data_IF_956012739819
#
_entry.id   IF_956012739819
#
_cell.length_a   1.000
_cell.length_b   1.000
_cell.length_c   1.000
_cell.angle_alpha   90.00
_cell.angle_beta   90.00
_cell.angle_gamma   90.00
#
_symmetry.space_group_name_H-M   'P 1'
#
loop_
_entity.id
_entity.type
_entity.pdbx_description
1 polymer ?
#
# COMPACT_ATOMS: atom_id res chain seq x y z
N UNK A 1 -19.28 -2.35 15.17
CA UNK A 1 -19.66 -3.54 14.98
C UNK A 1 -18.38 -4.43 15.60
N UNK A 2 -18.91 -5.67 16.57
CA UNK A 2 -17.80 -6.72 17.11
C UNK A 2 -17.16 -7.27 16.24
N UNK A 3 -15.71 -7.22 16.46
CA UNK A 3 -14.72 -8.36 15.30
C UNK A 3 -15.37 -9.28 15.17
N UNK A 4 -15.69 -9.50 13.17
CA UNK A 4 -16.39 -10.91 13.23
C UNK A 4 -15.12 -12.05 12.55
N UNK A 5 -13.75 -11.93 13.11
CA UNK A 5 -12.83 -12.40 12.42
C UNK A 5 -13.26 -14.17 13.15
N UNK A 6 -13.07 -14.60 12.41
CA UNK A 6 -13.39 -16.47 13.06
C UNK A 6 -12.66 -17.20 14.12
N UNK A 7 -11.24 -16.32 14.69
CA UNK A 7 -10.41 -16.73 15.72
C UNK A 7 -9.94 -15.69 16.88
N UNK A 8 -10.88 -16.36 17.86
CA UNK A 8 -10.88 -15.24 18.79
C UNK A 8 -9.37 -15.21 19.10
N UNK A 9 -9.26 -13.78 19.76
CA UNK A 9 -8.23 -13.21 20.61
C UNK A 9 -7.49 -14.06 21.59
N UNK A 10 -6.22 -14.49 21.21
CA UNK A 10 -5.69 -16.11 22.39
C UNK A 10 -5.28 -15.37 23.18
N UNK A 11 -5.58 -15.61 24.70
CA UNK A 11 -5.51 -14.96 25.76
C UNK A 11 -3.87 -15.21 26.25
N UNK A 12 -2.67 -16.32 26.14
CA UNK A 12 -1.62 -15.59 26.21
C UNK A 12 -0.99 -15.16 25.41
N UNK A 13 -1.16 -15.19 23.92
CA UNK A 13 -0.74 -14.74 22.88
C UNK A 13 -0.88 -12.82 23.14
N UNK A 14 -2.07 -12.40 23.48
CA UNK A 14 -2.46 -11.12 24.14
C UNK A 14 -1.46 -10.43 25.42
N UNK A 15 -1.29 -11.64 26.37
CA UNK A 15 -0.62 -11.15 27.68
C UNK A 15 0.36 -11.30 27.46
N UNK A 16 1.42 -11.75 26.16
CA UNK A 16 2.98 -11.71 25.70
C UNK A 16 2.72 -10.88 25.49
N UNK A 17 2.20 -10.04 24.11
CA UNK A 17 2.25 -8.97 23.83
C UNK A 17 2.22 -7.59 24.66
N UNK A 18 1.38 -7.91 25.25
CA UNK A 18 1.04 -6.63 26.09
C UNK A 18 1.94 -5.90 26.94
N UNK A 19 3.24 -5.77 27.57
CA UNK A 19 4.40 -5.32 27.63
C UNK A 19 4.91 -4.42 26.34
N UNK A 20 4.83 -4.86 25.14
CA UNK A 20 5.36 -4.28 24.15
C UNK A 20 4.46 -3.36 23.61
N UNK A 21 3.25 -3.61 23.69
CA UNK A 21 1.83 -2.80 23.45
C UNK A 21 2.01 -1.82 24.29
N UNK A 22 2.15 -1.83 25.63
CA UNK A 22 2.07 -0.94 26.94
C UNK A 22 2.66 0.17 26.47
N UNK A 23 4.57 0.00 25.86
CA UNK A 23 5.74 0.62 26.12
C UNK A 23 5.42 1.45 24.81
N UNK A 24 4.87 0.96 23.81
CA UNK A 24 4.46 1.87 22.05
C UNK A 24 2.88 2.38 22.42
N UNK A 25 2.54 2.20 23.49
CA UNK A 25 0.91 2.77 23.27
C UNK A 25 0.07 2.39 22.33
N UNK A 26 0.31 1.16 21.82
CA UNK A 26 -0.35 0.25 20.77
C UNK A 26 -1.68 -0.66 21.24
N UNK A 27 -2.44 0.16 21.89
CA UNK A 27 -4.07 -0.14 23.16
C UNK A 27 -4.50 -1.08 22.26
N UNK A 28 -4.91 -1.13 21.18
CA UNK A 28 -5.96 -2.61 20.53
C UNK A 28 -4.87 -3.35 20.31
N UNK A 29 -3.82 -3.15 19.87
CA UNK A 29 -2.44 -4.34 19.32
C UNK A 29 -2.90 -5.80 20.12
N UNK A 30 -2.77 -5.75 21.40
CA UNK A 30 -3.02 -7.34 22.13
C UNK A 30 -4.51 -7.74 21.28
N UNK A 31 -5.66 -7.53 21.10
CA UNK A 31 -7.03 -7.41 20.61
C UNK A 31 -6.66 -8.26 19.52
N UNK A 32 -5.94 -7.16 18.24
CA UNK A 32 -5.74 -8.45 17.22
C UNK A 32 -4.38 -8.76 16.31
N UNK A 33 -3.36 -8.92 17.51
CA UNK A 33 -1.79 -9.21 17.13
C UNK A 33 -2.30 -10.93 16.56
N UNK A 34 -2.91 -11.86 16.90
CA UNK A 34 -3.06 -12.88 16.44
C UNK A 34 -3.53 -12.87 14.90
N UNK A 35 -4.81 -12.02 14.36
CA UNK A 35 -4.72 -11.85 12.82
C UNK A 35 -3.38 -11.29 12.65
N UNK A 36 -2.73 -10.30 12.68
CA UNK A 36 -1.66 -9.88 12.47
C UNK A 36 -0.54 -10.68 12.08
N UNK A 37 -0.34 -11.67 13.48
CA UNK A 37 0.37 -12.99 12.96
C UNK A 37 -0.21 -13.93 11.76
N UNK A 38 -1.44 -14.18 11.85
CA UNK A 38 -2.02 -15.00 10.79
C UNK A 38 -2.13 -14.52 9.55
N UNK A 39 -2.28 -13.09 9.44
CA UNK A 39 -2.02 -12.82 7.77
C UNK A 39 -0.23 -12.80 7.52
N UNK A 40 0.33 -12.19 8.46
CA UNK A 40 1.93 -12.52 7.97
C UNK A 40 2.47 -13.36 7.82
N UNK A 41 1.90 -15.04 8.28
CA UNK A 41 2.52 -16.19 8.34
C UNK A 41 1.68 -16.37 7.34
N UNK A 42 0.36 -16.41 7.06
CA UNK A 42 -0.73 -16.71 5.58
C UNK A 42 0.28 -16.11 4.40
N UNK A 43 0.29 -14.72 4.23
CA UNK A 43 1.35 -14.77 3.10
C UNK A 43 2.76 -15.14 2.78
N UNK A 44 3.16 -15.40 3.94
CA UNK A 44 4.71 -16.22 3.95
C UNK A 44 4.47 -17.19 3.22
N UNK A 45 3.72 -18.22 3.56
CA UNK A 45 3.02 -19.69 3.67
C UNK A 45 2.44 -19.25 1.65
N UNK A 46 1.65 -18.43 1.36
CA UNK A 46 1.67 -17.68 -0.02
C UNK A 46 2.77 -17.83 -1.06
N UNK A 47 3.98 -17.02 -0.81
CA UNK A 47 4.99 -16.88 -1.19
C UNK A 47 5.11 -17.77 -1.44
N UNK A 48 6.38 -18.42 -0.55
CA UNK A 48 6.82 -19.66 -0.19
C UNK A 48 6.77 -20.89 -0.94
N UNK A 49 5.38 -21.02 -0.34
CA UNK A 49 5.04 -22.89 -0.91
C UNK A 49 3.85 -22.69 -1.73
N UNK A 50 2.05 -21.96 -1.75
CA UNK A 50 1.65 -21.98 -2.39
C UNK A 50 1.43 -21.16 -3.90
N UNK A 51 2.23 -20.36 -3.98
CA UNK A 51 2.38 -19.39 -5.47
C UNK A 51 3.32 -20.22 -6.44
N UNK A 52 4.52 -20.59 -5.46
CA UNK A 52 5.50 -21.44 -7.01
C UNK A 52 4.78 -22.73 -7.24
N UNK A 53 4.28 -23.53 -6.04
CA UNK A 53 3.94 -25.04 -6.83
C UNK A 53 2.48 -24.94 -7.31
N UNK A 54 1.77 -23.51 -7.42
CA UNK A 54 0.84 -23.15 -8.22
C UNK A 54 0.76 -22.96 -9.20
N UNK A 55 1.65 -22.36 -9.65
CA UNK A 55 2.23 -21.61 -10.96
C UNK A 55 3.04 -22.54 -11.67
N UNK A 56 3.50 -23.45 -11.15
CA UNK A 56 4.09 -24.59 -12.04
C UNK A 56 3.38 -25.57 -12.04
N UNK A 57 2.31 -26.11 -11.73
CA UNK A 57 0.78 -26.69 -11.87
C UNK A 57 0.44 -25.94 -13.03
N UNK A 58 0.06 -24.71 -13.23
CA UNK A 58 -0.77 -23.98 -14.17
C UNK A 58 -0.04 -23.35 -15.24
N UNK A 59 1.12 -22.79 -14.58
CA UNK A 59 1.97 -22.26 -16.37
C UNK A 59 3.42 -22.85 -15.95
N UNK A 60 3.28 -24.47 -16.13
CA UNK A 60 4.17 -25.16 -15.86
C UNK A 60 5.96 -24.74 -17.05
N UNK A 61 5.18 -24.41 -18.16
CA UNK A 61 6.52 -24.08 -18.84
C UNK A 61 7.09 -22.67 -18.75
N UNK A 62 6.16 -21.63 -18.65
CA UNK A 62 5.97 -20.20 -18.41
C UNK A 62 6.95 -19.85 -17.03
N UNK A 63 6.32 -20.24 -16.20
CA UNK A 63 6.94 -20.36 -15.31
C UNK A 63 8.23 -20.44 -15.01
N UNK A 64 8.66 -22.17 -15.16
CA UNK A 64 9.99 -22.88 -15.34
C UNK A 64 10.98 -22.07 -15.56
N UNK A 65 10.30 -21.05 -17.10
CA UNK A 65 11.68 -19.79 -18.00
C UNK A 65 11.76 -19.07 -17.17
N UNK A 66 11.21 -18.28 -16.05
CA UNK A 66 11.87 -17.40 -15.44
C UNK A 66 12.70 -17.33 -14.60
N UNK A 67 13.56 -16.48 -14.92
CA UNK A 67 14.52 -15.77 -14.13
C UNK A 67 14.66 -16.20 -12.17
N UNK A 68 15.30 -16.18 -11.51
CA UNK A 68 15.30 -16.23 -9.78
C UNK A 68 14.59 -15.23 -9.45
N UNK A 69 14.69 -13.82 -10.26
CA UNK A 69 14.22 -12.34 -9.84
C UNK A 69 12.87 -12.50 -10.24
N UNK A 70 12.57 -12.57 -11.52
CA UNK A 70 11.17 -12.78 -12.08
C UNK A 70 10.31 -13.97 -11.38
N UNK A 71 10.62 -14.56 -10.78
CA UNK A 71 9.89 -15.78 -10.19
C UNK A 71 9.41 -15.15 -9.05
N UNK A 72 10.28 -14.72 -8.11
CA UNK A 72 10.38 -13.55 -6.63
C UNK A 72 9.36 -12.54 -7.51
N UNK A 73 9.18 -11.70 -8.02
CA UNK A 73 8.22 -11.02 -8.77
C UNK A 73 6.81 -11.82 -8.95
N UNK A 74 7.06 -12.71 -9.87
CA UNK A 74 5.72 -13.17 -9.87
C UNK A 74 4.77 -13.48 -8.30
N UNK A 75 5.80 -14.33 -7.72
CA UNK A 75 5.24 -15.49 -6.63
C UNK A 75 4.79 -13.86 -5.91
N UNK A 76 5.59 -12.67 -5.59
CA UNK A 76 5.01 -11.30 -4.66
C UNK A 76 3.48 -11.26 -5.52
N UNK A 77 3.39 -11.00 -6.79
CA UNK A 77 1.96 -10.70 -7.57
C UNK A 77 1.04 -11.39 -7.13
N UNK A 78 1.31 -12.49 -6.72
CA UNK A 78 0.13 -13.78 -6.48
C UNK A 78 -0.27 -13.34 -5.23
N UNK A 79 0.59 -13.09 -4.04
CA UNK A 79 0.46 -12.69 -2.62
C UNK A 79 -0.44 -11.29 -2.68
N UNK A 80 -0.09 -10.38 -3.51
CA UNK A 80 -0.84 -9.45 -3.98
C UNK A 80 -1.80 -9.23 -4.48
N UNK A 81 -2.30 -9.77 -5.46
CA UNK A 81 -3.35 -10.51 -6.01
C UNK A 81 -4.63 -11.30 -4.71
N UNK A 82 -3.87 -12.33 -3.98
CA UNK A 82 -4.75 -12.88 -2.54
C UNK A 82 -5.08 -11.99 -1.49
N UNK A 83 -4.14 -10.93 -0.90
CA UNK A 83 -4.40 -10.24 -0.36
C UNK A 83 -5.34 -9.33 -0.74
N UNK A 84 -4.96 -8.01 -1.87
CA UNK A 84 -6.24 -7.22 -2.54
C UNK A 84 -7.33 -7.40 -2.67
N UNK A 85 -7.71 -8.59 -2.93
CA UNK A 85 -8.95 -9.27 -3.41
C UNK A 85 -9.78 -9.23 -2.30
N UNK A 86 -8.66 -10.43 -0.91
CA UNK A 86 -9.38 -9.90 0.35
C UNK A 86 -9.76 -9.53 1.04
N UNK A 87 -8.93 -8.58 1.46
CA UNK A 87 -8.87 -7.04 1.97
C UNK A 87 -9.83 -5.93 1.71
N UNK A 88 -9.96 -5.70 0.03
CA UNK A 88 -11.39 -4.64 -0.43
C UNK A 88 -12.66 -5.27 -0.29
N UNK A 89 -12.70 -6.85 -0.18
CA UNK A 89 -13.98 -7.46 -0.29
C UNK A 89 -14.19 -7.30 1.62
N UNK A 90 -13.49 -7.75 2.53
CA UNK A 90 -13.68 -7.18 4.11
C UNK A 90 -13.83 -5.88 4.32
N UNK A 91 -12.76 -5.35 3.93
CA UNK A 91 -13.09 -3.68 4.17
C UNK A 91 -14.58 -2.80 3.34
N UNK A 92 -14.97 -3.56 2.25
CA UNK A 92 -16.01 -3.18 1.94
C UNK A 92 -17.50 -3.38 2.86
N UNK A 93 -17.38 -4.64 3.06
CA UNK A 93 -18.26 -5.56 3.87
C UNK A 93 -18.49 -4.36 5.13
N UNK A 94 -17.41 -4.14 5.44
CA UNK A 94 -17.59 -3.88 6.89
C UNK A 94 -18.06 -2.32 7.01
N UNK A 95 -17.70 -1.33 5.76
CA UNK A 95 -17.94 -0.23 5.23
C UNK A 95 -19.35 -0.12 4.80
N UNK A 96 -19.92 -1.47 5.16
CA UNK A 96 -21.43 -1.28 4.38
C UNK A 96 -22.37 -1.86 5.42
N UNK A 97 -21.86 -2.48 6.48
CA UNK A 97 -22.63 -3.26 7.31
C UNK A 97 -22.02 -2.81 9.16
N UNK A 98 -21.03 -1.94 9.34
CA UNK A 98 -20.87 -1.32 10.81
C UNK A 98 -21.54 -0.26 10.41
N UNK A 99 -22.61 -0.53 11.17
CA UNK A 99 -23.66 1.43 11.68
C UNK A 99 -23.07 1.90 12.58
N UNK A 100 -22.25 1.31 13.09
CA UNK A 100 -21.62 2.46 14.32
C UNK A 100 -19.93 2.97 13.81
N UNK A 101 -19.81 2.32 12.89
CA UNK A 101 -18.33 3.10 11.91
C UNK A 101 -18.86 4.10 11.22
N UNK A 102 -20.05 3.68 10.96
CA UNK A 102 -20.87 4.77 9.50
C UNK A 102 -21.25 6.17 10.14
N UNK A 103 -21.48 5.97 11.25
CA UNK A 103 -22.07 6.72 11.70
C UNK A 103 -21.09 8.02 12.75
N UNK A 104 -19.88 7.43 12.62
CA UNK A 104 -19.14 8.26 13.41
C UNK A 104 -19.00 9.38 13.58
N UNK A 105 -19.10 10.52 13.93
CA UNK A 105 -18.61 11.73 14.19
C UNK A 105 -16.86 12.36 13.99
N UNK A 106 -16.66 13.98 13.77
CA UNK A 106 -15.26 13.62 13.89
C UNK A 106 -14.05 13.61 15.00
N UNK A 107 -14.66 13.45 16.18
CA UNK A 107 -14.01 12.61 17.23
C UNK A 107 -13.84 11.23 17.31
N UNK A 108 -14.95 10.73 16.83
CA UNK A 108 -14.93 9.03 16.67
C UNK A 108 -14.32 8.52 15.73
N UNK A 109 -13.85 9.64 14.61
CA UNK A 109 -12.99 8.95 13.51
C UNK A 109 -12.00 9.42 13.95
N UNK A 110 -11.32 9.93 14.70
CA UNK A 110 -10.02 10.04 15.27
C UNK A 110 -9.85 8.96 16.55
N UNK A 111 -10.73 9.30 17.86
CA UNK A 111 -10.04 8.32 18.79
C UNK A 111 -11.36 7.16 18.96
N UNK A 112 -12.19 6.77 18.15
CA UNK A 112 -13.26 5.84 18.16
C UNK A 112 -12.79 4.60 17.49
N UNK A 113 -13.14 3.25 18.19
CA UNK A 113 -12.60 1.93 17.79
C UNK A 113 -13.83 0.97 17.53
N UNK A 114 -13.55 0.35 16.46
CA UNK A 114 -14.90 -0.81 16.13
C UNK A 114 -13.55 -1.74 16.28
N UNK A 115 -14.29 -3.02 16.29
CA UNK A 115 -14.16 -4.53 16.25
C UNK A 115 -13.51 -4.89 14.92
N UNK A 116 -14.81 -4.70 13.86
CA UNK A 116 -14.36 -5.02 12.81
C UNK A 116 -13.25 -4.03 11.80
N UNK A 117 -12.99 -2.69 12.19
CA UNK A 117 -11.95 -1.91 11.73
C UNK A 117 -10.76 -2.44 12.31
N UNK A 118 -10.78 -2.77 13.65
CA UNK A 118 -9.92 -3.07 14.09
C UNK A 118 -9.05 -4.32 13.45
N UNK A 119 -9.79 -5.47 12.98
CA UNK A 119 -10.09 -6.55 11.79
C UNK A 119 -9.28 -6.53 11.25
N UNK A 120 -9.74 -5.21 10.39
CA UNK A 120 -8.82 -4.78 8.60
C UNK A 120 -7.40 -4.71 8.99
N UNK A 121 -7.65 -3.36 10.24
CA UNK A 121 -6.18 -2.99 10.53
C UNK A 121 -5.59 -4.20 11.15
N UNK A 122 -5.63 -5.26 11.40
CA UNK A 122 -4.80 -5.86 11.71
C UNK A 122 -4.33 -7.22 10.67
N UNK A 123 -5.04 -7.60 9.88
CA UNK A 123 -4.95 -8.42 8.90
C UNK A 123 -3.95 -7.57 8.06
N UNK A 124 -4.38 -5.92 7.70
CA UNK A 124 -3.37 -4.79 6.44
C UNK A 124 -1.90 -4.82 6.96
N UNK A 125 -1.72 -4.67 8.53
CA UNK A 125 -0.14 -4.76 9.11
C UNK A 125 -0.09 -5.77 9.00
N UNK A 126 -0.63 -7.12 9.27
CA UNK A 126 0.16 -8.37 8.75
C UNK A 126 0.70 -8.50 7.14
N UNK A 127 -0.08 -8.18 6.71
CA UNK A 127 0.51 -8.26 5.02
C UNK A 127 1.51 -6.89 4.98
N UNK A 128 1.81 -5.87 5.76
CA UNK A 128 2.56 -4.48 5.29
C UNK A 128 3.83 -4.58 5.65
N UNK A 129 3.96 -5.69 7.22
CA UNK A 129 4.83 -6.39 7.67
C UNK A 129 5.54 -7.07 6.36
N UNK A 130 4.90 -8.43 6.06
CA UNK A 130 5.14 -8.95 4.92
C UNK A 130 5.72 -8.26 4.11
N UNK A 131 5.62 -7.29 3.48
CA UNK A 131 5.87 -6.39 1.94
C UNK A 131 6.74 -5.95 2.39
N UNK A 132 6.91 -5.04 3.35
CA UNK A 132 8.02 -4.10 4.13
C UNK A 132 9.22 -5.69 4.10
N UNK A 133 9.14 -6.48 4.67
CA UNK A 133 10.13 -7.98 4.75
C UNK A 133 10.68 -8.50 3.34
N UNK A 134 10.00 -8.54 2.68
CA UNK A 134 9.91 -8.51 1.18
C UNK A 134 10.92 -8.09 0.41
N UNK A 135 10.15 -6.64 0.62
CA UNK A 135 10.84 -5.71 -0.34
C UNK A 135 11.97 -5.58 0.06
N UNK A 136 12.60 -5.29 1.52
CA UNK A 136 13.87 -5.05 1.73
C UNK A 136 14.97 -5.92 1.16
N UNK A 137 14.28 -7.05 1.42
CA UNK A 137 15.62 -8.38 0.92
C UNK A 137 15.60 -8.33 -0.34
N UNK A 138 14.72 -7.59 -1.05
CA UNK A 138 14.86 -7.93 -2.46
C UNK A 138 14.71 -6.36 -3.37
N UNK A 139 14.99 -5.22 -2.58
CA UNK A 139 14.68 -3.72 -3.05
C UNK A 139 15.55 -3.31 -4.39
N UNK A 140 16.72 -3.85 -4.39
CA UNK A 140 17.27 -3.47 -6.43
C UNK A 140 16.05 -4.67 -7.05
N UNK A 141 15.30 -5.49 -6.62
CA UNK A 141 14.06 -5.55 -7.78
C UNK A 141 13.02 -4.65 -7.69
N UNK A 142 12.84 -4.38 -6.88
CA UNK A 142 11.30 -3.44 -6.33
C UNK A 142 11.40 -2.13 -6.26
N UNK A 143 13.09 -1.55 -5.98
CA UNK A 143 12.87 -0.17 -5.97
C UNK A 143 12.62 0.90 -5.38
N UNK A 144 13.57 2.11 -4.91
CA UNK A 144 13.35 2.53 -3.88
C UNK A 144 11.67 3.39 -3.58
N UNK A 145 10.64 3.40 -4.41
CA UNK A 145 9.43 3.52 -4.50
C UNK A 145 8.67 3.07 -3.64
N UNK A 146 8.91 1.51 -3.83
CA UNK A 146 8.24 0.51 -3.26
C UNK A 146 8.70 0.04 -1.93
N UNK A 147 10.21 0.32 -1.49
CA UNK A 147 10.01 0.71 -0.27
C UNK A 147 9.53 2.03 0.95
N UNK A 148 9.54 2.94 0.59
CA UNK A 148 8.50 3.70 0.74
C UNK A 148 7.51 3.74 0.82
N UNK A 149 6.76 2.69 -0.12
CA UNK A 149 5.29 2.55 0.35
C UNK A 149 5.23 1.39 1.05
N UNK A 150 6.08 0.53 0.98
CA UNK A 150 5.59 -0.72 2.09
C UNK A 150 6.36 0.02 3.48
N UNK A 151 6.65 0.67 4.21
CA UNK A 151 7.39 1.53 5.08
C UNK A 151 5.94 2.29 5.51
N UNK A 152 5.77 3.34 4.11
CA UNK A 152 4.52 4.30 4.75
C UNK A 152 3.42 3.56 5.19
N UNK A 153 3.06 2.52 4.61
CA UNK A 153 1.52 1.85 4.74
C UNK A 153 1.84 0.90 5.78
N UNK A 154 3.00 0.46 6.24
CA UNK A 154 3.27 -0.22 7.82
C UNK A 154 2.66 0.87 8.99
N UNK A 155 3.67 1.97 9.02
CA UNK A 155 3.28 2.95 10.01
C UNK A 155 1.66 3.14 9.94
N UNK A 156 1.03 3.49 8.90
CA UNK A 156 -0.20 4.05 9.19
C UNK A 156 -0.94 3.19 9.77
N UNK A 157 -1.25 1.62 9.27
CA UNK A 157 -1.88 0.55 9.93
C UNK A 157 -1.40 0.27 11.13
N UNK A 158 0.04 0.66 11.69
CA UNK A 158 0.45 0.05 12.88
C UNK A 158 -0.51 1.05 13.91
N UNK A 159 0.20 2.62 13.61
CA UNK A 159 -0.48 3.75 14.19
C UNK A 159 -1.94 3.64 14.75
N UNK A 160 -2.76 3.17 13.94
CA UNK A 160 -4.20 2.84 14.49
C UNK A 160 -4.50 1.68 15.30
N UNK A 161 -3.31 0.89 15.84
CA UNK A 161 -3.77 0.27 17.09
C UNK A 161 -3.60 1.61 18.24
N UNK A 162 -2.80 2.49 18.39
CA UNK A 162 -3.25 3.86 19.09
C UNK A 162 -4.91 4.19 19.34
N UNK A 163 -5.72 4.60 19.95
CA UNK A 163 -6.61 5.02 19.91
C UNK A 163 -6.68 6.32 19.31
N UNK A 164 -6.30 6.11 17.50
CA UNK A 164 -5.97 6.72 16.44
C UNK A 164 -6.11 6.90 15.21
N UNK A 165 -7.25 7.13 14.65
CA UNK A 165 -7.63 7.34 13.08
C UNK A 165 -7.95 5.79 12.58
N UNK A 166 -8.49 4.84 13.65
CA UNK A 166 -9.15 3.24 13.27
C UNK A 166 -9.89 3.13 12.41
N UNK A 167 -11.11 4.44 12.25
CA UNK A 167 -11.58 4.57 11.28
C UNK A 167 -11.34 4.37 9.45
N UNK A 168 -10.20 4.98 9.67
CA UNK A 168 -9.34 5.59 8.68
C UNK A 168 -8.68 4.25 8.20
N UNK A 169 -8.49 3.19 8.33
CA UNK A 169 -7.86 1.90 8.07
C UNK A 169 -8.78 1.26 7.34
N UNK A 170 -10.14 0.83 7.51
CA UNK A 170 -10.81 0.63 6.17
C UNK A 170 -10.93 1.74 4.90
N UNK A 171 -10.73 2.49 5.35
CA UNK A 171 -11.01 3.79 4.14
C UNK A 171 -9.87 3.91 3.42
N UNK A 172 -8.76 3.82 3.93
CA UNK A 172 -7.27 4.30 2.76
C UNK A 172 -6.76 2.43 2.49
N UNK A 173 -7.46 1.33 3.06
CA UNK A 173 -6.91 -0.15 2.47
C UNK A 173 -7.97 0.27 0.87
N UNK A 174 -8.97 0.70 0.88
CA UNK A 174 -9.57 0.77 -0.41
C UNK A 174 -8.08 1.58 -1.28
N UNK A 175 -7.00 2.34 -1.42
CA UNK A 175 -5.91 2.13 -2.11
C UNK A 175 -5.72 0.99 -3.31
N UNK A 176 -5.85 -0.35 -2.65
CA UNK A 176 -5.46 -1.46 -2.85
C UNK A 176 -7.13 -2.25 -3.99
N UNK A 177 -7.73 -1.31 -3.92
CA UNK A 177 -9.20 -1.87 -4.63
C UNK A 177 -8.92 -1.78 -6.68
N UNK A 178 -7.72 -0.84 -7.28
CA UNK A 178 -7.13 -1.34 -8.29
C UNK A 178 -5.86 -2.42 -8.16
N UNK A 179 -5.21 -3.11 -7.45
CA UNK A 179 -4.28 -3.95 -6.89
C UNK A 179 -4.66 -5.06 -8.31
N UNK A 180 -5.95 -5.89 -7.78
CA UNK A 180 -6.51 -7.08 -8.43
C UNK A 180 -6.22 -6.87 -9.98
N UNK A 181 -6.46 -5.77 -10.65
CA UNK A 181 -6.35 -5.87 -12.30
C UNK A 181 -5.12 -5.06 -12.37
N UNK A 182 -4.48 -4.56 -11.26
CA UNK A 182 -3.06 -4.59 -11.86
C UNK A 182 -2.07 -5.51 -11.76
N UNK A 183 -2.29 -6.77 -11.37
CA UNK A 183 -1.75 -7.36 -11.00
C UNK A 183 -2.14 -8.61 -12.51
N UNK A 184 -3.41 -9.09 -12.58
CA UNK A 184 -3.84 -9.24 -13.93
C UNK A 184 -2.97 -8.65 -15.32
N UNK A 185 -3.10 -7.33 -15.28
CA UNK A 185 -2.27 -6.78 -16.31
C UNK A 185 -1.10 -7.43 -16.77
N UNK A 186 -0.35 -7.31 -15.20
CA UNK A 186 1.20 -7.90 -15.43
C UNK A 186 1.09 -9.16 -15.94
N UNK A 187 -0.13 -9.95 -15.02
CA UNK A 187 0.35 -11.68 -16.00
C UNK A 187 -0.32 -11.56 -17.45
N UNK A 188 -1.00 -11.06 -17.84
CA UNK A 188 -0.95 -10.90 -19.05
C UNK A 188 0.03 -9.96 -20.00
N UNK A 189 0.66 -9.45 -19.28
CA UNK A 189 2.68 -9.47 -19.80
C UNK A 189 3.22 -10.19 -19.86
N UNK A 190 3.69 -11.44 -18.88
CA UNK A 190 4.18 -11.94 -18.90
C UNK A 190 3.81 -13.60 -19.19
N UNK A 191 2.41 -14.13 -19.80
CA UNK A 191 2.26 -14.88 -20.48
C UNK A 191 1.90 -14.61 -21.71
N UNK A 192 2.91 -13.85 -22.41
CA UNK A 192 2.58 -13.23 -23.85
C UNK A 192 0.91 -12.86 -24.42
N UNK A 193 0.20 -12.53 -23.64
CA UNK A 193 -1.13 -12.28 -23.85
C UNK A 193 -1.00 -10.53 -24.14
N UNK A 194 -0.19 -10.03 -24.29
CA UNK A 194 -0.35 -8.36 -24.72
C UNK A 194 -0.54 -8.46 -26.05
N UNK A 195 -1.54 -7.18 -25.98
CA UNK A 195 -2.04 -6.82 -26.99
C UNK A 195 -3.82 -7.65 -27.41
N UNK A 196 -3.68 -8.55 -26.50
CA UNK A 196 -5.30 -9.23 -26.12
C UNK A 196 -6.25 -8.41 -25.85
N UNK A 197 -7.56 -9.07 -26.56
CA UNK A 197 -8.67 -8.12 -25.58
C UNK A 197 -8.94 -8.39 -24.09
N UNK A 198 -8.62 -9.39 -23.65
CA UNK A 198 -8.45 -9.53 -22.14
C UNK A 198 -7.60 -8.47 -21.61
N UNK A 199 -6.49 -8.42 -21.66
CA UNK A 199 -5.71 -7.42 -21.27
C UNK A 199 -5.75 -5.90 -21.81
N UNK A 200 -6.41 -5.26 -22.95
CA UNK A 200 -7.16 -4.17 -23.09
C UNK A 200 -8.26 -3.90 -22.19
N UNK A 201 -9.18 -4.56 -21.83
CA UNK A 201 -10.46 -4.48 -21.08
C UNK A 201 -10.21 -4.32 -19.34
N UNK A 202 -8.91 -5.45 -19.03
CA UNK A 202 -8.54 -5.35 -18.03
C UNK A 202 -7.73 -3.71 -17.95
N UNK A 203 -6.93 -3.36 -18.17
CA UNK A 203 -6.31 -2.12 -18.58
C UNK A 203 -7.30 -0.83 -18.90
N UNK A 204 -8.36 -0.87 -18.90
CA UNK A 204 -9.30 0.44 -18.90
C UNK A 204 -9.79 0.12 -17.59
N UNK A 205 -10.05 -1.33 -16.98
CA UNK A 205 -10.55 -1.18 -15.70
C UNK A 205 -9.42 -0.53 -14.40
N UNK A 206 -7.98 -1.36 -14.83
CA UNK A 206 -6.79 -0.63 -14.31
C UNK A 206 -6.96 0.51 -14.04
N UNK A 207 -6.44 1.29 -14.91
CA UNK A 207 -7.00 2.84 -15.32
C UNK A 207 -8.12 3.58 -14.25
N UNK A 208 -9.41 2.95 -14.98
CA UNK A 208 -10.20 3.16 -13.87
C UNK A 208 -10.57 3.32 -12.71
N UNK A 209 -9.79 2.28 -12.15
CA UNK A 209 -10.45 1.76 -10.97
C UNK A 209 -8.98 2.62 -9.78
N UNK A 210 -8.11 2.86 -10.57
CA UNK A 210 -6.92 3.57 -9.68
C UNK A 210 -7.51 4.97 -9.76
N UNK A 211 -7.60 5.53 -11.01
CA UNK A 211 -8.02 6.74 -10.62
C UNK A 211 -9.01 7.23 -9.65
N UNK A 212 -10.46 6.85 -9.61
CA UNK A 212 -11.23 6.64 -8.42
C UNK A 212 -10.74 6.00 -7.30
N UNK A 213 -10.13 5.01 -6.47
CA UNK A 213 -10.18 4.79 -5.60
C UNK A 213 -8.56 5.49 -4.64
N UNK A 214 -7.79 6.03 -5.99
CA UNK A 214 -6.39 6.33 -4.79
C UNK A 214 -6.74 7.76 -5.60
N UNK A 215 -6.95 7.82 -6.59
CA UNK A 215 -6.88 9.83 -7.19
C UNK A 215 -7.94 10.58 -6.20
N UNK A 216 -9.18 10.23 -6.86
CA UNK A 216 -10.50 10.97 -6.42
C UNK A 216 -10.73 10.78 -5.06
N UNK A 217 -11.07 9.37 -4.36
CA UNK A 217 -11.48 8.75 -3.60
C UNK A 217 -10.45 9.22 -2.19
N UNK A 218 -9.43 8.56 -2.43
CA UNK A 218 -8.07 8.55 -1.90
C UNK A 218 -7.73 10.12 -1.46
N UNK A 219 -7.41 11.10 -2.42
CA UNK A 219 -7.37 12.69 -1.62
C UNK A 219 -8.49 13.01 -1.02
N UNK A 220 -9.60 12.68 -1.70
CA UNK A 220 -10.61 13.61 -0.52
C UNK A 220 -10.73 12.85 0.51
N UNK A 221 -10.47 11.36 1.73
CA UNK A 221 -10.38 11.19 2.22
C UNK A 221 -9.11 11.52 3.22
N UNK A 222 -8.18 11.81 2.42
CA UNK A 222 -6.78 12.43 3.49
C UNK A 222 -6.87 13.89 3.04
N UNK A 223 -7.76 14.68 2.65
CA UNK A 223 -8.41 15.80 3.09
C UNK A 223 -8.83 15.63 4.12
N UNK A 224 -10.03 14.78 4.48
CA UNK A 224 -10.77 14.69 5.51
C UNK A 224 -9.90 13.92 6.70
N UNK A 225 -9.36 13.08 6.95
CA UNK A 225 -7.89 12.94 7.82
C UNK A 225 -7.39 13.89 8.49
N UNK A 226 -6.63 15.37 7.43
CA UNK A 226 -6.13 16.21 8.09
C UNK A 226 -7.31 17.54 8.80
N UNK A 227 -8.00 17.17 8.20
CA UNK A 227 -9.23 18.37 8.55
C UNK A 227 -9.63 17.74 10.10
N UNK A 228 -9.84 16.39 10.40
CA UNK A 228 -9.81 15.66 11.95
C UNK A 228 -8.99 15.92 12.81
N UNK A 229 -8.00 15.68 12.05
CA UNK A 229 -6.36 15.89 13.09
C UNK A 229 -5.84 17.11 13.34
N UNK A 230 -6.66 17.94 12.61
CA UNK A 230 -6.37 19.92 12.60
C UNK A 230 -7.24 19.91 13.94
N UNK A 231 -8.61 19.24 13.73
CA UNK A 231 -9.31 19.82 15.23
C UNK A 231 -9.15 18.85 16.59
N UNK A 232 -8.62 17.72 16.02
CA UNK A 232 -7.76 17.05 17.37
C UNK A 232 -6.88 17.67 17.75
N UNK A 233 -6.10 18.41 16.72
CA UNK A 233 -4.88 19.10 17.53
C UNK A 233 -5.47 20.73 17.88
N UNK A 234 -6.68 21.00 18.10
CA UNK A 234 -6.80 22.43 18.52
C UNK A 234 -8.08 21.71 19.58
N UNK A 235 -8.33 20.76 20.44
CA UNK A 235 -9.33 20.22 20.85
C UNK A 235 -8.78 20.88 22.13
N UNK A 236 -9.48 20.94 23.06
CA UNK A 236 -9.22 21.18 24.19
C UNK A 236 -10.28 20.16 25.58
N UNK A 237 -9.19 18.92 25.83
CA UNK A 237 -9.97 18.03 27.02
C UNK A 237 -11.10 18.50 27.76
N UNK A 238 -12.25 18.09 27.96
CA UNK A 238 -13.09 18.75 29.58
C UNK A 238 -12.53 19.07 30.64
N UNK A 239 -11.08 17.97 30.82
CA UNK A 239 -10.46 18.33 32.00
C UNK A 239 -10.07 18.94 32.41
N UNK A 240 -9.60 20.19 31.19
CA UNK A 240 -8.66 21.59 31.94
C UNK A 240 -9.71 22.41 32.07
N UNK A 241 -10.81 22.65 32.31
CA UNK A 241 -11.74 23.33 33.02
C UNK A 241 -11.67 23.03 34.71
N UNK A 242 -11.06 23.11 35.73
CA UNK A 242 -11.11 23.67 37.41
C UNK A 242 -12.79 24.65 37.15
N UNK A 243 -13.18 23.64 37.35
CA UNK A 243 -15.08 24.39 38.16
C UNK A 243 -14.41 25.13 38.99
N UNK A 244 -14.19 26.29 39.40
CA UNK A 244 -13.93 26.88 40.88
C UNK A 244 -15.18 26.98 41.44
N UNK A 245 -16.14 27.06 40.73
CA UNK A 245 -17.73 26.54 41.57
C UNK A 245 -17.80 25.51 42.78
N UNK A 246 -16.95 24.68 42.36
CA UNK A 246 -16.97 22.94 42.93
C UNK A 246 -15.84 23.36 44.31
N UNK A 247 -15.34 23.99 44.27
CA UNK A 247 -14.53 24.73 45.70
C UNK A 247 -14.61 25.44 46.69
N UNK A 248 -16.09 25.85 46.02
CA UNK A 248 -17.05 26.40 47.56
C UNK A 248 -17.49 25.35 48.05
N UNK A 249 -18.05 24.13 47.94
CA UNK A 249 -18.91 23.07 48.54
C UNK A 249 -18.46 22.53 49.57
N UNK A 250 -18.16 22.64 50.74
CA UNK A 250 -18.14 21.98 51.84
C UNK A 250 -18.00 20.45 51.59
N UNK A 251 -18.10 19.49 50.12
CA UNK A 251 -18.11 18.13 50.25
C UNK A 251 -16.32 17.79 49.81
N UNK A 252 -15.89 17.27 50.66
CA UNK A 252 -14.45 16.74 50.17
C UNK A 252 -14.28 16.42 48.78
N UNK A 253 -13.40 16.34 48.43
CA UNK A 253 -13.10 16.28 46.84
C UNK A 253 -12.50 14.97 46.86
N UNK A 254 -12.93 13.66 46.87
CA UNK A 254 -12.10 12.44 46.18
C UNK A 254 -11.92 13.08 44.72
N UNK A 255 -10.92 13.07 44.51
CA UNK A 255 -10.60 13.23 43.51
C UNK A 255 -10.27 11.70 42.97
N UNK A 256 -11.49 11.68 42.05
CA UNK A 256 -10.85 10.70 40.89
C UNK A 256 -11.33 11.66 39.53
N UNK A 257 -10.55 12.40 38.71
CA UNK A 257 -11.11 12.88 37.91
C UNK A 257 -12.20 12.30 36.55
N UNK A 258 -13.26 12.15 36.81
CA UNK A 258 -14.11 12.05 35.61
C UNK A 258 -13.54 11.60 34.42
N UNK A 259 -13.39 10.55 34.04
CA UNK A 259 -13.21 10.21 32.54
C UNK A 259 -14.49 10.57 32.23
N UNK A 260 -14.44 11.39 31.27
CA UNK A 260 -15.58 11.40 30.14
C UNK A 260 -16.39 10.16 30.28
N UNK A 261 -18.13 9.86 30.10
CA UNK A 261 -18.61 8.63 30.11
C UNK A 261 -18.62 8.07 28.51
N UNK A 262 -17.01 7.90 28.15
CA UNK A 262 -17.32 7.41 26.63
C UNK A 262 -18.70 6.25 26.63
N UNK A 263 -19.11 6.75 25.43
CA UNK A 263 -19.75 5.94 24.26
C UNK A 263 -19.05 4.64 24.40
N UNK A 264 -19.03 3.43 23.84
CA UNK A 264 -18.95 2.51 23.96
C UNK A 264 -17.85 2.14 22.62
N UNK A 265 -17.79 2.93 21.41
CA UNK A 265 -17.00 3.46 20.40
C UNK A 265 -15.84 4.32 20.68
N UNK A 266 -15.96 4.70 21.67
CA UNK A 266 -14.91 5.74 22.38
C UNK A 266 -14.18 4.93 23.54
N UNK A 267 -14.28 3.69 24.14
CA UNK A 267 -13.66 3.35 25.12
C UNK A 267 -11.94 2.99 25.23
N UNK A 268 -11.69 3.95 24.05
CA UNK A 268 -9.73 3.36 24.30
C UNK A 268 -9.49 4.95 23.81
N UNK A 269 -10.77 5.60 24.09
CA UNK A 269 -10.15 7.16 23.40
C UNK A 269 -8.73 7.86 24.95
N UNK A 270 -9.26 7.46 25.76
CA UNK A 270 -8.62 8.13 26.94
C UNK A 270 -8.64 9.13 27.24
N UNK A 271 -7.58 10.14 27.33
CA UNK A 271 -7.60 11.94 27.38
C UNK A 271 -8.03 12.38 25.91
N UNK A 272 -8.58 11.70 25.01
CA UNK A 272 -8.72 12.49 23.93
C UNK A 272 -7.32 13.50 23.38
N UNK A 273 -6.24 13.38 23.45
CA UNK A 273 -4.96 13.63 23.12
C UNK A 273 -4.35 12.97 22.08
N UNK A 274 -3.83 14.09 21.02
CA UNK A 274 -2.90 13.41 19.99
C UNK A 274 -1.94 13.90 20.04
N UNK A 275 -0.83 13.42 20.15
CA UNK A 275 0.76 14.20 20.23
C UNK A 275 1.18 14.62 18.72
N UNK A 276 2.16 15.47 18.89
CA UNK A 276 2.08 16.39 17.59
C UNK A 276 2.93 15.55 16.60
N UNK A 277 3.88 14.52 17.17
CA UNK A 277 4.98 13.44 16.46
C UNK A 277 3.96 12.54 15.81
N UNK A 278 3.09 11.99 16.42
CA UNK A 278 2.10 11.08 15.82
C UNK A 278 1.46 11.32 14.52
N UNK A 279 0.74 12.83 14.47
CA UNK A 279 0.04 13.25 13.68
C UNK A 279 0.78 13.29 12.48
N UNK A 280 2.08 14.44 12.57
CA UNK A 280 3.19 14.49 11.34
C UNK A 280 3.59 13.17 10.87
N UNK A 281 4.37 11.98 11.55
CA UNK A 281 4.41 10.89 11.11
C UNK A 281 2.83 10.39 10.29
N UNK A 282 2.03 10.09 10.67
CA UNK A 282 1.17 9.46 9.90
C UNK A 282 0.80 10.49 9.19
N UNK A 283 0.53 12.06 8.86
CA UNK A 283 0.10 12.83 7.61
C UNK A 283 1.36 12.60 6.69
N UNK A 284 2.15 12.30 7.12
CA UNK A 284 3.95 12.78 6.28
C UNK A 284 4.04 11.00 5.20
N UNK A 285 3.39 10.08 6.20
CA UNK A 285 3.48 9.03 5.32
C UNK A 285 2.02 9.19 4.80
N UNK A 286 1.22 9.12 5.21
CA UNK A 286 -0.17 9.54 4.02
C UNK A 286 0.32 10.46 2.89
N UNK A 287 1.29 12.01 3.03
CA UNK A 287 1.21 12.11 1.78
C UNK A 287 2.33 11.17 0.58
N UNK A 288 3.44 10.68 1.39
CA UNK A 288 4.01 10.04 0.58
C UNK A 288 3.57 9.14 -0.22
N UNK A 289 2.14 8.22 0.08
CA UNK A 289 1.61 7.46 -0.51
C UNK A 289 0.58 8.07 -1.21
N UNK A 290 0.21 9.07 -1.41
CA UNK A 290 -0.73 9.93 -2.04
C UNK A 290 0.19 10.61 -3.34
N UNK A 291 1.47 10.74 -3.14
CA UNK A 291 2.20 11.63 -3.91
C UNK A 291 2.66 10.26 -5.00
N UNK A 292 3.22 8.60 -4.69
CA UNK A 292 3.29 7.73 -5.09
C UNK A 292 1.75 7.37 -6.16
N UNK A 293 0.47 7.37 -6.12
CA UNK A 293 -0.13 7.36 -6.32
C UNK A 293 -0.06 7.86 -7.26
N UNK A 294 -0.24 9.37 -7.31
CA UNK A 294 0.04 10.42 -8.91
C UNK A 294 0.48 9.98 -9.48
N UNK A 295 2.32 9.84 -8.75
CA UNK A 295 3.13 9.78 -9.20
C UNK A 295 3.15 8.33 -10.58
N UNK A 296 2.38 7.15 -9.67
CA UNK A 296 2.71 6.07 -10.60
C UNK A 296 1.37 6.13 -11.66
N UNK A 297 0.15 7.03 -11.35
CA UNK A 297 -0.86 7.34 -12.46
C UNK A 297 0.43 7.81 -13.63
N UNK A 298 0.60 8.87 -13.77
CA UNK A 298 1.26 9.58 -14.55
C UNK A 298 2.16 8.65 -15.50
N UNK A 299 2.95 7.74 -14.68
CA UNK A 299 3.82 6.57 -15.39
C UNK A 299 3.04 5.50 -16.24
N UNK A 300 1.42 5.30 -15.70
CA UNK A 300 0.86 4.54 -16.68
C UNK A 300 0.09 5.22 -17.59
N UNK A 301 -0.22 6.78 -17.54
CA UNK A 301 -1.00 7.59 -18.70
C UNK A 301 0.53 7.51 -19.79
N UNK A 302 1.59 7.76 -19.41
CA UNK A 302 3.05 8.03 -19.90
C UNK A 302 3.12 6.16 -21.25
N UNK A 303 2.59 5.69 -20.22
CA UNK A 303 2.79 4.10 -21.24
C UNK A 303 2.00 4.03 -22.15
N UNK A 304 0.68 4.42 -21.50
CA UNK A 304 -0.33 4.67 -22.95
C UNK A 304 -0.09 5.07 -23.69
N UNK A 305 0.31 6.64 -23.57
CA UNK A 305 0.22 7.71 -24.60
C UNK A 305 1.84 6.87 -25.59
N UNK A 306 2.60 6.46 -24.84
CA UNK A 306 4.16 5.67 -25.98
C UNK A 306 3.29 4.72 -26.84
N UNK A 307 1.90 3.80 -26.59
CA UNK A 307 1.64 3.06 -27.70
C UNK A 307 0.83 3.67 -28.65
N UNK A 308 0.58 4.74 -28.49
CA UNK A 308 -0.37 5.65 -29.64
C UNK A 308 0.83 6.74 -30.15
N UNK A 309 1.92 6.63 -29.94
CA UNK A 309 2.73 7.36 -30.69
C UNK A 309 3.14 6.51 -32.00
N UNK A 310 3.02 7.29 -33.43
CA UNK A 310 3.73 6.37 -34.48
C UNK A 310 5.61 6.36 -34.06
N UNK A 311 5.71 5.74 -34.79
CA UNK A 311 7.44 4.79 -34.26
C UNK A 311 8.16 6.35 -34.62
N UNK A 312 8.59 6.84 -33.87
CA UNK A 312 9.66 8.08 -34.26
C UNK A 312 10.40 7.53 -35.78
N UNK A 313 10.42 7.53 -37.29
CA UNK A 313 11.38 7.22 -38.39
C UNK A 313 12.85 6.83 -37.72
N UNK A 314 13.00 6.23 -37.42
CA UNK A 314 14.50 5.70 -37.84
C UNK A 314 14.92 6.25 -38.54
N UNK A 315 15.64 7.13 -37.95
CA UNK A 315 16.60 7.87 -39.48
C UNK A 315 17.13 6.89 -40.08
N UNK A 316 16.87 6.33 -41.08
CA UNK A 316 17.46 5.25 -41.81
C UNK A 316 19.04 5.17 -41.75
N UNK A 317 19.74 4.35 -41.08
CA UNK A 317 21.37 4.56 -40.94
C UNK A 317 21.51 3.79 -42.25
N UNK A 318 21.83 4.88 -43.13
CA UNK A 318 22.85 4.48 -44.51
C UNK A 318 23.81 4.25 -43.94
N UNK A 319 23.40 2.36 -44.80
CA UNK A 319 24.93 1.62 -44.61
C UNK A 319 25.85 2.09 -45.18
N UNK A 320 26.58 2.53 -44.61
CA UNK A 320 27.95 2.87 -44.98
C UNK A 320 28.76 1.85 -46.50
N UNK A 321 28.54 2.42 -47.77
CA UNK A 321 28.53 1.31 -48.69
C UNK A 321 30.02 1.97 -48.97
N UNK A 322 30.59 0.47 -48.90
CA UNK A 322 32.25 0.54 -49.14
C UNK A 322 32.43 0.41 -50.26
N UNK A 323 32.92 1.65 -51.03
CA UNK A 323 33.54 1.67 -52.96
C UNK A 323 34.79 1.83 -52.79
N UNK A 324 34.84 0.50 -53.63
CA UNK A 324 36.55 0.54 -53.83
C UNK A 324 36.52 0.56 -55.00
N UNK A 325 37.58 1.70 -55.60
CA UNK A 325 37.65 2.08 -56.72
C UNK A 325 39.53 1.62 -57.36
N UNK A 326 39.75 0.70 -57.73
CA UNK A 326 41.17 0.34 -58.15
C UNK A 326 41.77 1.13 -59.44
N UNK A 327 42.46 2.19 -59.04
CA UNK A 327 43.54 2.90 -59.95
C UNK A 327 44.44 1.89 -60.78
N UNK A 328 45.16 2.64 -62.47
CA UNK A 328 44.96 2.08 -63.33
C UNK A 328 46.76 1.38 -62.96
N UNK A 329 47.33 2.13 -61.81
CA UNK A 329 48.82 1.69 -60.65
C UNK A 329 48.63 0.26 -60.26
N UNK A 330 47.61 -0.28 -60.13
CA UNK A 330 47.54 -1.50 -58.92
C UNK A 330 47.25 -1.47 -57.41
N UNK A 331 47.39 -0.21 -56.79
CA UNK A 331 46.82 -0.09 -55.32
C UNK A 331 45.56 0.61 -55.26
N UNK A 332 45.17 -0.69 -54.41
CA UNK A 332 43.49 -0.14 -53.75
C UNK A 332 43.79 0.50 -53.05
N UNK A 333 42.46 1.52 -52.94
CA UNK A 333 42.64 2.11 -51.29
C UNK A 333 41.28 2.16 -51.14
N UNK A 334 41.19 2.10 -49.55
CA UNK A 334 39.74 1.98 -49.20
C UNK A 334 39.79 2.93 -48.25
N UNK A 335 38.72 4.02 -48.74
CA UNK A 335 38.04 5.43 -48.09
C UNK A 335 37.37 4.50 -47.12
N UNK A 336 37.26 4.76 -45.34
CA UNK A 336 36.59 4.62 -44.37
C UNK A 336 35.91 6.34 -44.01
N UNK A 337 34.89 6.35 -43.96
CA UNK A 337 34.57 7.56 -43.95
C UNK A 337 33.79 7.35 -42.09
N UNK A 338 34.76 7.58 -41.09
CA UNK A 338 34.64 7.84 -39.89
C UNK A 338 33.40 8.69 -39.11
N UNK A 339 32.25 8.11 -39.47
CA UNK A 339 31.38 8.37 -38.14
C UNK A 339 31.26 7.43 -37.14
N UNK A 340 31.64 8.18 -35.90
CA UNK A 340 31.46 7.86 -34.75
C UNK A 340 30.63 6.49 -34.35
N UNK A 341 31.77 5.63 -34.21
CA UNK A 341 31.33 4.40 -33.34
C UNK A 341 30.76 4.32 -32.20
N UNK A 342 29.44 4.61 -31.84
CA UNK A 342 28.85 4.56 -30.79
C UNK A 342 28.36 3.02 -30.40
N UNK A 343 29.36 2.97 -29.20
CA UNK A 343 28.51 1.19 -28.93
C UNK A 343 27.58 1.17 -28.88
N UNK A 344 27.18 -0.11 -29.11
CA UNK A 344 25.48 -0.78 -28.67
C UNK A 344 25.51 -0.39 -27.24
N UNK A 345 24.72 0.15 -26.80
CA UNK A 345 23.83 0.48 -25.59
C UNK A 345 22.76 -0.57 -26.09
N UNK A 346 23.00 -2.25 -25.49
CA UNK A 346 22.10 -3.18 -25.73
C UNK A 346 20.58 -2.28 -24.95
N UNK A 347 19.58 -1.75 -25.30
CA UNK A 347 18.59 -0.56 -24.24
C UNK A 347 18.17 -2.12 -23.58
N UNK A 348 18.84 -1.79 -22.01
CA UNK A 348 18.44 -2.19 -20.48
C UNK A 348 16.80 -1.87 -21.12
N UNK A 349 16.24 -3.26 -20.83
CA UNK A 349 14.70 -2.98 -20.99
C UNK A 349 14.57 -2.24 -19.67
N UNK A 350 14.44 -1.06 -19.90
CA UNK A 350 13.71 -0.15 -18.31
C UNK A 350 13.28 -1.12 -18.07
N UNK A 351 12.78 -1.89 -16.71
CA UNK A 351 12.41 -2.49 -16.17
C UNK A 351 10.42 -1.76 -15.83
N UNK A 352 9.35 -2.08 -16.71
CA UNK A 352 8.54 -1.79 -16.14
C UNK A 352 8.40 -2.50 -14.97
N UNK A 353 9.23 -2.55 -13.78
CA UNK A 353 9.01 -3.73 -12.24
C UNK A 353 9.04 -1.86 -11.39
N UNK A 354 8.19 -1.57 -11.25
CA UNK A 354 7.75 -0.81 -9.77
C UNK A 354 6.35 -0.32 -9.88
N UNK A 355 5.80 -0.72 -10.70
CA UNK A 355 3.88 -0.51 -10.42
C UNK A 355 3.48 -1.85 -9.93
N UNK A 356 3.80 -2.20 -8.50
CA UNK A 356 3.00 -2.89 -7.46
C UNK A 356 2.97 -2.61 -6.30
#
# INVERSE_FOLDING_TARGET
MHDPFPIPPLPWLSKAIQPFADYFHLTTLPLHVHEVLISFLGYTFINNILAPQLSKRIFPVKYAKLSPERKINWDVHVVSLVQSTTINFLALWVMFNDEERKNMDWQQRIWGYTGAAGMIQGMATGYFLWDLMVTLQNVRVFGLGMLAHALSALIVFSFGFRPFVNFYGCTFILYELSSPFLNFHWFFDKLDMTGSKAQLYNGIMLLFTFFSCRLVWGTYQSVRVYQDVWQALHHQPATTSIDIDALNGTAAATGKSAAPLHDDIMRFAGQEFVPLWLAFTYLGSNVILNTLNFYWFGKMIETVRKRFQPPKEAKRKEKAIATRSTGANGKSRIDIDETEVRRRNVVDDEPIDAIS
#
